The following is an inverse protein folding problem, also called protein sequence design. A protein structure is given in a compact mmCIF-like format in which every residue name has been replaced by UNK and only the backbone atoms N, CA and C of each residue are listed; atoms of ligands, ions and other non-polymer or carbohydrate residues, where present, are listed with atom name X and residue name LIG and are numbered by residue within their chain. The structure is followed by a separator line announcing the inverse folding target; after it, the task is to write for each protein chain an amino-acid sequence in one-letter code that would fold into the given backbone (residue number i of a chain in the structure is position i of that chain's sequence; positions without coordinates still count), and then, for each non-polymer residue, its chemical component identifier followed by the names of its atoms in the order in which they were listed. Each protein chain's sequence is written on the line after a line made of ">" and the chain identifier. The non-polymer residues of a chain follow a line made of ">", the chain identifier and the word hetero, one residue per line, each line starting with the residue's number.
data_IF_970053610093
#
_entry.id   IF_970053610093
#
_cell.length_a   1.000
_cell.length_b   1.000
_cell.length_c   1.000
_cell.angle_alpha   90.00
_cell.angle_beta   90.00
_cell.angle_gamma   90.00
#
_symmetry.space_group_name_H-M   'P 1'
#
loop_
_entity.id
_entity.type
_entity.pdbx_description
1 polymer ?
#
# COMPACT_ATOMS: atom_id res chain seq x y z
N UNK A 1 -5.89 -11.10 7.44
CA UNK A 1 -4.98 -10.47 8.72
C UNK A 1 -3.86 -10.63 8.28
N UNK A 2 -2.62 -9.90 7.97
CA UNK A 2 -1.27 -9.86 7.82
C UNK A 2 -0.95 -9.37 8.86
N UNK A 3 -0.51 -10.58 9.81
CA UNK A 3 0.18 -10.81 10.68
C UNK A 3 1.95 -10.11 10.93
N UNK A 4 1.75 -9.64 11.81
CA UNK A 4 3.14 -9.11 11.44
C UNK A 4 4.56 -9.14 10.99
N UNK A 5 4.58 -9.51 9.70
CA UNK A 5 5.92 -10.08 8.85
C UNK A 5 6.36 -8.47 8.15
N UNK A 6 7.45 -8.64 8.40
CA UNK A 6 8.34 -8.01 8.01
C UNK A 6 8.30 -8.15 6.16
N UNK A 7 7.70 -6.77 5.96
CA UNK A 7 8.11 -6.75 4.51
C UNK A 7 9.36 -7.15 3.89
N UNK A 8 9.43 -7.78 2.63
CA UNK A 8 10.81 -8.36 2.34
C UNK A 8 11.04 -7.17 0.85
N UNK A 9 12.18 -6.45 1.41
CA UNK A 9 12.30 -5.03 0.88
C UNK A 9 12.71 -5.26 -0.71
N UNK A 10 12.94 -6.48 -1.58
CA UNK A 10 12.71 -7.15 -3.25
C UNK A 10 11.42 -7.42 -3.82
N UNK A 11 10.24 -7.51 -2.85
CA UNK A 11 8.73 -8.13 -2.97
C UNK A 11 7.96 -6.98 -2.86
N UNK A 12 8.25 -5.75 -2.07
CA UNK A 12 7.98 -4.04 -1.83
C UNK A 12 8.53 -3.65 -3.36
N UNK A 13 9.77 -3.78 -3.33
CA UNK A 13 10.18 -3.17 -4.34
C UNK A 13 9.35 -3.29 -5.96
N UNK A 14 9.36 -5.07 -6.48
CA UNK A 14 9.16 -5.11 -7.46
C UNK A 14 7.40 -5.02 -7.24
N UNK A 15 6.80 -4.70 -6.36
CA UNK A 15 4.99 -4.54 -6.23
C UNK A 15 5.37 -3.29 -6.58
N UNK A 16 5.87 -2.32 -6.11
CA UNK A 16 6.33 -0.60 -6.32
C UNK A 16 6.26 -0.69 -7.72
N UNK A 17 7.42 -1.15 -8.53
CA UNK A 17 7.64 -1.45 -9.83
C UNK A 17 6.44 -1.52 -10.56
N UNK A 18 5.54 -2.75 -10.37
CA UNK A 18 4.18 -3.21 -11.23
C UNK A 18 3.55 -2.30 -11.39
N UNK A 19 3.24 -1.37 -10.17
CA UNK A 19 1.99 -0.23 -9.97
C UNK A 19 2.69 1.07 -10.75
N UNK A 20 4.06 1.19 -11.23
CA UNK A 20 4.54 2.46 -12.10
C UNK A 20 4.54 2.21 -13.33
N UNK A 21 4.59 0.59 -13.68
CA UNK A 21 4.70 -0.03 -15.14
C UNK A 21 3.49 -0.10 -15.83
N UNK A 22 2.44 -0.87 -15.10
CA UNK A 22 1.01 -0.27 -15.27
C UNK A 22 0.16 0.86 -15.19
N UNK A 23 0.51 1.74 -14.77
CA UNK A 23 -0.30 3.08 -14.67
C UNK A 23 0.06 4.13 -16.20
N UNK A 24 -0.71 4.71 -16.41
CA UNK A 24 -0.67 5.05 -17.53
C UNK A 24 -0.87 6.67 -17.13
N UNK A 25 -0.33 7.03 -15.71
CA UNK A 25 0.20 8.21 -15.22
C UNK A 25 1.14 8.13 -13.98
N UNK A 26 2.13 7.87 -13.98
CA UNK A 26 3.09 7.64 -12.99
C UNK A 26 3.17 8.75 -11.51
N UNK A 27 2.60 9.88 -11.87
CA UNK A 27 2.73 11.22 -11.19
C UNK A 27 1.11 10.77 -10.06
N UNK A 28 0.10 10.43 -10.80
CA UNK A 28 -0.67 9.72 -10.50
C UNK A 28 -0.99 9.14 -9.62
N UNK A 29 -0.06 7.77 -9.69
CA UNK A 29 0.29 6.18 -9.25
C UNK A 29 0.92 7.02 -7.62
N UNK A 30 2.02 7.81 -7.77
CA UNK A 30 2.79 8.34 -6.68
C UNK A 30 1.98 9.13 -5.41
N UNK A 31 1.04 9.81 -6.21
CA UNK A 31 0.17 10.48 -5.30
C UNK A 31 -0.86 9.71 -4.67
N UNK A 32 -1.73 8.49 -5.35
CA UNK A 32 -2.29 7.50 -4.74
C UNK A 32 -1.81 6.76 -3.53
N UNK A 33 -0.29 6.54 -3.80
CA UNK A 33 0.37 5.97 -2.95
C UNK A 33 0.58 6.64 -1.62
N UNK A 34 0.84 7.88 -1.64
CA UNK A 34 1.26 8.58 -0.60
C UNK A 34 0.49 9.30 0.36
N UNK A 35 -1.55 9.53 -0.26
CA UNK A 35 -2.54 10.04 0.09
C UNK A 35 -3.25 8.30 0.94
N UNK A 36 -3.20 7.17 0.55
CA UNK A 36 -3.47 6.53 1.16
C UNK A 36 -2.34 5.77 2.37
N UNK A 37 -0.85 6.16 1.99
CA UNK A 37 -0.36 6.15 3.37
C UNK A 37 -0.30 7.84 4.37
N UNK A 38 -0.67 8.53 3.97
CA UNK A 38 -1.03 9.46 5.12
C UNK A 38 -2.71 9.20 5.68
N UNK A 39 -3.68 8.42 5.03
CA UNK A 39 -4.84 8.50 5.83
C UNK A 39 -4.42 6.86 6.81
N UNK A 40 -3.43 6.36 6.38
CA UNK A 40 -3.06 5.23 7.44
C UNK A 40 -2.57 5.70 8.84
N UNK A 41 -1.27 6.84 8.08
CA UNK A 41 -0.93 6.97 9.94
C UNK A 41 -1.76 8.01 10.87
N UNK A 42 -3.86 8.03 9.90
CA UNK A 42 -4.66 8.74 10.67
C UNK A 42 -5.35 7.91 11.54
N UNK A 43 -5.85 6.69 10.90
CA UNK A 43 -6.59 5.69 11.19
C UNK A 43 -5.67 4.81 12.10
N UNK A 44 -4.30 4.73 12.35
CA UNK A 44 -3.64 4.02 13.40
C UNK A 44 -3.55 4.75 14.52
N UNK A 45 -3.59 6.25 14.12
CA UNK A 45 -3.83 7.10 15.61
C UNK A 45 -4.65 7.37 16.16
N UNK A 46 -5.73 6.96 15.79
CA UNK A 46 -7.36 6.59 16.19
C UNK A 46 -6.92 5.57 17.15
N UNK A 47 -6.49 4.27 16.73
CA UNK A 47 -6.57 2.70 17.43
C UNK A 47 -5.38 2.42 17.95
N UNK A 48 -5.00 2.58 18.81
CA UNK A 48 -3.73 1.66 19.83
C UNK A 48 -3.22 0.74 19.79
N UNK A 49 -2.50 1.44 18.16
CA UNK A 49 -1.80 0.62 17.34
C UNK A 49 -0.62 1.27 17.69
N UNK A 50 0.52 1.10 18.64
CA UNK A 50 2.27 2.22 19.39
C UNK A 50 2.99 1.16 17.88
N UNK A 51 2.67 0.04 17.49
CA UNK A 51 3.81 -1.00 17.16
C UNK A 51 3.33 -1.78 15.67
N UNK A 52 2.87 -0.78 14.86
CA UNK A 52 2.87 -0.97 13.46
C UNK A 52 4.18 -1.07 12.93
N UNK A 53 4.56 -2.45 12.90
CA UNK A 53 6.07 -2.83 12.52
C UNK A 53 6.30 -2.69 10.88
N UNK A 54 5.20 -1.93 9.99
CA UNK A 54 5.59 -1.80 8.80
C UNK A 54 5.10 -0.39 8.56
N UNK A 55 5.91 0.22 8.07
CA UNK A 55 5.49 1.93 7.70
C UNK A 55 4.78 2.24 7.12
N UNK A 56 3.37 3.03 6.88
CA UNK A 56 2.52 3.40 6.06
C UNK A 56 2.29 3.34 4.93
N UNK A 57 3.45 3.52 4.07
CA UNK A 57 4.00 3.99 2.80
C UNK A 57 4.44 2.56 2.19
N UNK A 58 4.82 1.48 3.17
CA UNK A 58 5.04 -0.05 2.66
C UNK A 58 3.92 -0.78 2.74
N UNK A 59 2.78 -0.34 3.66
CA UNK A 59 1.17 -0.95 3.48
C UNK A 59 0.81 -0.49 2.26
N UNK A 60 0.76 1.01 1.84
CA UNK A 60 0.28 1.23 0.74
C UNK A 60 0.32 0.62 -0.67
N UNK A 61 1.73 0.62 -0.68
CA UNK A 61 2.30 -0.36 -1.75
C UNK A 61 1.55 -1.43 -1.82
N UNK A 62 1.70 -2.37 -1.00
CA UNK A 62 1.33 -3.49 -0.97
C UNK A 62 0.04 -3.95 -0.82
N UNK A 63 -1.21 -3.08 -0.48
CA UNK A 63 -2.75 -3.00 -0.47
C UNK A 63 -2.91 -2.29 -2.20
N UNK A 64 -2.48 -0.98 -2.13
CA UNK A 64 -2.69 -1.33 -3.69
C UNK A 64 -2.21 -1.90 -4.82
N UNK A 65 -1.41 -2.68 -4.53
CA UNK A 65 -0.63 -4.14 -6.01
C UNK A 65 -1.68 -4.95 -5.81
N UNK A 66 -2.40 -5.11 -4.34
CA UNK A 66 -3.14 -6.65 -4.22
C UNK A 66 -4.65 -5.88 -5.13
N UNK A 67 -4.89 -4.69 -4.96
CA UNK A 67 -6.12 -4.48 -5.36
C UNK A 67 -5.85 -4.37 -6.78
N UNK A 68 -4.62 -3.81 -7.49
CA UNK A 68 -4.36 -4.14 -9.09
C UNK A 68 -4.07 -5.25 -9.71
N UNK A 69 -3.92 -6.89 -8.82
CA UNK A 69 -4.21 -7.97 -9.12
C UNK A 69 -5.46 -8.32 -9.18
N UNK A 70 -6.46 -7.98 -8.48
CA UNK A 70 -7.72 -8.33 -8.10
C UNK A 70 -8.74 -7.30 -8.21
N UNK A 71 -8.83 -6.40 -9.63
CA UNK A 71 -10.06 -5.89 -10.30
C UNK A 71 -11.88 -6.11 -9.88
N UNK A 72 -11.78 -7.45 -9.77
CA UNK A 72 -13.32 -7.79 -9.30
C UNK A 72 -14.24 -7.95 -7.98
N UNK A 73 -12.79 -7.15 -7.16
CA UNK A 73 -13.68 -7.29 -5.84
C UNK A 73 -14.38 -5.68 -5.24
N UNK A 74 -14.43 -4.85 -6.49
CA UNK A 74 -14.90 -3.66 -6.38
C UNK A 74 -16.61 -3.95 -6.65
N UNK A 75 -17.21 -3.62 -5.39
CA UNK A 75 -18.58 -3.32 -6.12
C UNK A 75 -18.98 -2.65 -7.22
N UNK A 76 -19.70 -2.60 -7.78
CA UNK A 76 -20.53 -1.96 -9.37
C UNK A 76 -21.12 -1.44 -9.13
#
# INVERSE_FOLDING_TARGET
>A
MYTSAVVNPKELAHRAESLIRESSNRYLTTVKIAFRAKQRRFDDFDGLLEDAMVKPVQRAIVELSDEQDQPDLLPG
#
